data_IF_736087095951
#
_entry.id   IF_736087095951
#
_cell.length_a   1.000
_cell.length_b   1.000
_cell.length_c   1.000
_cell.angle_alpha   90.00
_cell.angle_beta   90.00
_cell.angle_gamma   90.00
#
_symmetry.space_group_name_H-M   'P 1'
#
loop_
_entity.id
_entity.type
_entity.pdbx_description
1 polymer ?
#
# COMPACT_ATOMS: atom_id res chain seq x y z
N UNK A 1 32.10 35.43 18.92
CA UNK A 1 30.50 35.21 18.96
C UNK A 1 30.77 33.39 18.71
N UNK A 2 30.11 32.51 19.20
CA UNK A 2 29.81 31.30 19.31
C UNK A 2 29.18 30.31 18.29
N UNK A 3 29.55 30.32 16.96
CA UNK A 3 28.77 29.55 16.48
C UNK A 3 28.43 27.93 16.71
N UNK A 4 28.15 27.96 17.80
CA UNK A 4 28.48 25.82 18.72
C UNK A 4 27.00 26.19 18.98
N UNK A 5 26.34 27.16 19.28
CA UNK A 5 24.85 26.75 20.57
C UNK A 5 23.67 26.89 19.37
N UNK A 6 23.72 26.92 18.33
CA UNK A 6 22.24 26.98 17.27
C UNK A 6 22.05 25.27 16.26
N UNK A 7 23.31 24.81 16.50
CA UNK A 7 23.94 23.38 16.20
C UNK A 7 23.15 22.45 16.89
N UNK A 8 22.70 22.01 17.68
CA UNK A 8 22.12 21.38 18.86
C UNK A 8 20.27 21.29 18.57
N UNK A 9 19.87 23.09 19.20
CA UNK A 9 18.31 22.88 18.65
C UNK A 9 18.05 22.42 17.93
N UNK A 10 19.08 23.30 16.30
CA UNK A 10 18.12 23.18 14.77
C UNK A 10 18.44 21.61 14.27
N UNK A 11 18.97 20.96 15.35
CA UNK A 11 18.82 19.13 15.35
C UNK A 11 18.02 18.21 15.63
N UNK A 12 17.65 18.69 16.99
CA UNK A 12 16.27 18.33 17.63
C UNK A 12 15.25 18.88 16.93
N UNK A 13 15.40 19.96 15.86
CA UNK A 13 14.20 20.17 15.29
C UNK A 13 13.63 19.44 13.81
N UNK A 14 15.06 19.14 13.25
CA UNK A 14 14.82 18.44 12.40
C UNK A 14 14.33 16.81 12.66
N UNK A 15 14.87 16.43 14.04
CA UNK A 15 15.12 14.96 14.38
C UNK A 15 13.06 15.11 14.64
N UNK A 16 12.48 15.65 14.87
CA UNK A 16 11.38 15.59 15.57
C UNK A 16 10.25 15.95 13.80
N UNK A 17 10.12 16.27 12.70
CA UNK A 17 9.79 16.19 11.90
C UNK A 17 9.16 14.94 11.20
N UNK A 18 10.54 14.32 11.35
CA UNK A 18 10.33 12.89 10.69
C UNK A 18 9.24 12.18 11.66
N UNK A 19 8.73 12.37 12.59
CA UNK A 19 7.83 11.43 13.45
C UNK A 19 6.29 12.10 12.96
N UNK A 20 5.95 13.24 12.87
CA UNK A 20 4.73 13.45 12.21
C UNK A 20 3.96 13.05 10.87
N UNK A 21 2.99 11.59 11.66
CA UNK A 21 2.95 10.10 11.24
C UNK A 21 2.03 10.93 9.63
N UNK A 22 2.70 10.61 8.28
CA UNK A 22 2.47 10.75 6.96
C UNK A 22 1.99 9.23 6.81
N UNK A 23 0.79 9.39 5.85
CA UNK A 23 0.11 8.58 5.44
C UNK A 23 -0.80 7.73 6.16
N UNK A 24 -2.08 8.20 6.97
CA UNK A 24 -3.05 7.58 8.04
C UNK A 24 -4.18 7.12 7.09
N UNK A 25 -5.00 5.94 7.10
CA UNK A 25 -5.91 5.87 7.32
C UNK A 25 -6.97 6.24 7.99
N UNK A 26 -8.52 6.52 7.02
CA UNK A 26 -9.50 7.52 7.85
C UNK A 26 -10.21 6.05 8.79
N UNK A 27 -10.37 6.35 10.40
CA UNK A 27 -11.09 5.32 10.84
C UNK A 27 -12.44 4.88 9.92
N UNK A 28 -12.71 3.94 9.51
CA UNK A 28 -13.75 3.57 9.05
C UNK A 28 -14.69 2.61 10.58
N UNK A 29 -15.50 3.17 10.86
CA UNK A 29 -16.54 1.99 11.89
C UNK A 29 -16.79 0.73 10.89
N UNK A 30 -16.69 -0.04 11.47
CA UNK A 30 -17.33 -1.60 10.91
C UNK A 30 -18.20 -2.10 12.28
N UNK A 31 -19.28 -2.01 12.53
CA UNK A 31 -20.16 -2.80 12.86
C UNK A 31 -19.80 -4.21 12.60
N UNK A 32 -19.25 -5.23 13.24
CA UNK A 32 -19.82 -6.46 13.46
C UNK A 32 -18.56 -7.23 14.53
N UNK A 33 -18.83 -7.50 15.51
CA UNK A 33 -17.60 -8.28 16.18
C UNK A 33 -17.93 -9.62 16.76
N UNK A 34 -17.24 -10.31 14.63
CA UNK A 34 -17.23 -11.91 14.79
C UNK A 34 -15.07 -11.77 15.17
N UNK A 35 -14.97 -12.81 15.59
CA UNK A 35 -13.14 -13.42 16.02
C UNK A 35 -12.64 -13.01 15.06
N UNK A 36 -11.77 -12.00 15.27
CA UNK A 36 -10.66 -11.40 14.58
C UNK A 36 -10.08 -12.38 13.56
N UNK A 37 -9.33 -13.95 14.20
CA UNK A 37 -9.00 -14.48 13.84
C UNK A 37 -9.61 -15.69 12.84
N UNK A 38 -11.02 -15.89 12.94
CA UNK A 38 -11.26 -16.71 11.93
C UNK A 38 -11.63 -16.09 10.42
N UNK A 39 -12.00 -14.48 10.77
CA UNK A 39 -11.92 -13.68 9.14
C UNK A 39 -10.85 -13.67 8.72
N UNK A 40 -9.27 -13.87 9.70
CA UNK A 40 -8.18 -13.72 8.87
C UNK A 40 -7.77 -15.15 7.73
N UNK A 41 -8.11 -16.39 8.09
CA UNK A 41 -8.28 -17.36 7.39
C UNK A 41 -8.90 -17.33 6.26
N UNK A 42 -9.78 -16.65 6.34
CA UNK A 42 -10.89 -16.24 5.66
C UNK A 42 -10.76 -15.70 4.07
N UNK A 43 -9.37 -14.91 4.65
CA UNK A 43 -8.63 -14.10 3.08
C UNK A 43 -7.99 -15.17 2.09
N UNK A 44 -7.98 -16.65 2.79
CA UNK A 44 -6.97 -17.84 2.30
C UNK A 44 -7.87 -17.83 0.67
N UNK A 45 -7.28 -18.23 -0.48
CA UNK A 45 -8.21 -18.14 -1.88
C UNK A 45 -7.00 -17.43 -2.79
N UNK A 46 -8.00 -17.88 -4.03
CA UNK A 46 -7.20 -17.44 -5.12
C UNK A 46 -8.20 -16.67 -5.96
N UNK A 47 -7.35 -15.39 -6.09
CA UNK A 47 -7.79 -14.40 -6.82
C UNK A 47 -7.54 -13.96 -8.55
N UNK A 48 -8.10 -13.13 -9.24
CA UNK A 48 -7.53 -12.70 -10.57
C UNK A 48 -6.59 -12.03 -10.47
N UNK A 49 -5.18 -11.62 -11.09
CA UNK A 49 -4.12 -10.75 -10.84
C UNK A 49 -4.67 -9.06 -11.12
N UNK A 50 -5.64 -9.31 -12.34
CA UNK A 50 -6.04 -7.92 -12.63
C UNK A 50 -7.57 -7.79 -11.95
N UNK A 51 -7.75 -6.21 -11.32
CA UNK A 51 -8.41 -5.99 -10.01
C UNK A 51 -9.81 -5.56 -11.05
N UNK A 52 -10.77 -5.84 -10.59
CA UNK A 52 -12.51 -5.88 -12.02
C UNK A 52 -13.24 -4.63 -11.12
N UNK A 53 -12.43 -3.99 -10.52
CA UNK A 53 -12.59 -2.68 -9.74
C UNK A 53 -11.32 -1.71 -9.45
N UNK A 54 -10.87 -0.39 -10.29
CA UNK A 54 -10.00 0.44 -8.70
C UNK A 54 -10.64 1.91 -9.06
N UNK A 55 -10.89 2.35 -8.12
CA UNK A 55 -11.31 3.92 -8.07
C UNK A 55 -11.15 4.33 -6.35
N UNK A 56 -11.07 5.96 -6.63
CA UNK A 56 -10.99 6.19 -5.54
C UNK A 56 -11.62 6.03 -3.65
N UNK A 57 -10.57 5.82 -2.92
CA UNK A 57 -11.92 5.54 -1.68
C UNK A 57 -12.75 7.08 -1.18
N UNK A 58 -13.88 6.86 -0.92
CA UNK A 58 -15.22 7.89 -0.33
C UNK A 58 -14.49 9.10 0.44
N UNK A 59 -13.40 8.62 0.78
CA UNK A 59 -12.76 9.89 1.64
C UNK A 59 -11.99 10.81 0.51
N UNK A 60 -11.55 9.93 -0.14
CA UNK A 60 -10.41 11.15 -1.60
C UNK A 60 -11.30 11.46 -2.28
N UNK A 61 -12.35 11.22 -2.87
CA UNK A 61 -13.10 12.00 -3.98
C UNK A 61 -13.63 12.90 -3.02
N UNK A 62 -13.88 13.36 -2.02
CA UNK A 62 -14.92 14.56 -2.06
C UNK A 62 -13.37 16.02 -1.43
N UNK A 63 -12.12 15.30 -1.51
CA UNK A 63 -11.21 15.63 -1.14
C UNK A 63 -9.86 16.30 -2.43
N UNK A 64 -9.87 15.31 -3.34
CA UNK A 64 -9.53 16.04 -4.78
C UNK A 64 -10.16 15.14 -5.97
N UNK A 65 -9.80 15.92 -7.07
CA UNK A 65 -10.64 15.61 -8.30
C UNK A 65 -9.49 14.26 -8.59
N UNK A 66 -9.82 13.04 -8.27
CA UNK A 66 -8.64 12.56 -8.78
C UNK A 66 -9.45 11.99 -9.68
N UNK A 67 -8.43 11.46 -10.79
CA UNK A 67 -8.88 11.50 -12.37
C UNK A 67 -8.65 9.27 -12.47
N UNK A 68 -9.93 8.38 -13.25
CA UNK A 68 -9.13 7.37 -13.34
C UNK A 68 -7.53 6.97 -13.77
N UNK A 69 -7.35 7.88 -14.71
CA UNK A 69 -6.26 7.91 -15.10
C UNK A 69 -4.71 7.71 -14.15
N UNK A 70 -5.12 9.03 -13.13
CA UNK A 70 -4.19 8.80 -11.80
C UNK A 70 -4.13 7.67 -11.07
N UNK A 71 -5.19 6.98 -11.11
CA UNK A 71 -5.31 5.29 -10.11
C UNK A 71 -4.87 4.49 -11.21
N UNK A 72 -4.36 4.90 -12.42
CA UNK A 72 -3.48 3.27 -13.23
C UNK A 72 -2.31 3.24 -13.23
N UNK A 73 -1.57 3.78 -12.44
CA UNK A 73 -0.55 3.55 -12.14
C UNK A 73 0.17 1.77 -11.83
N UNK A 74 -0.49 1.34 -11.43
CA UNK A 74 -0.41 -0.08 -11.07
C UNK A 74 -1.40 -0.85 -11.91
N UNK A 75 -1.92 -2.15 -12.46
CA UNK A 75 -2.43 -2.68 -13.58
C UNK A 75 -2.96 -4.26 -12.46
N UNK A 76 -1.73 -4.41 -11.52
CA UNK A 76 -1.91 -5.66 -11.29
C UNK A 76 -1.78 -5.85 -9.91
N UNK A 77 -2.08 -6.71 -9.49
CA UNK A 77 -1.76 -6.63 -7.45
C UNK A 77 -0.06 -7.17 -7.31
N UNK A 78 0.43 -7.33 -8.56
CA UNK A 78 2.06 -7.89 -8.56
C UNK A 78 3.05 -6.34 -8.53
N UNK A 79 1.79 -5.50 -8.89
CA UNK A 79 2.70 -4.43 -9.55
C UNK A 79 2.25 -2.94 -7.88
N UNK A 80 0.89 -3.41 -7.27
CA UNK A 80 0.94 -2.67 -5.84
C UNK A 80 1.71 -3.17 -4.82
N UNK A 81 2.24 -4.68 -5.03
CA UNK A 81 3.53 -4.62 -3.96
C UNK A 81 4.88 -4.93 -4.17
N UNK A 82 4.79 -4.45 -5.72
CA UNK A 82 6.42 -4.68 -6.30
C UNK A 82 6.50 -3.37 -6.74
N UNK A 83 6.57 -1.71 -6.10
CA UNK A 83 6.40 -0.90 -7.03
C UNK A 83 7.85 -0.71 -6.89
N UNK A 84 8.82 -0.91 -6.31
CA UNK A 84 10.19 -0.58 -6.17
C UNK A 84 11.32 -0.08 -7.56
N UNK A 85 12.20 0.56 -7.86
CA UNK A 85 12.92 0.95 -8.57
C UNK A 85 13.43 -0.25 -9.59
N UNK A 86 14.31 -1.45 -8.59
CA UNK A 86 14.61 -2.23 -9.13
C UNK A 86 14.15 -3.36 -8.91
N UNK A 87 12.71 -3.47 -9.03
CA UNK A 87 11.27 -4.96 -9.18
C UNK A 87 11.47 -5.04 -10.40
N UNK A 88 11.75 -6.04 -11.21
CA UNK A 88 11.28 -6.60 -12.32
C UNK A 88 10.01 -6.74 -12.38
N UNK A 89 9.39 -6.19 -12.89
CA UNK A 89 8.12 -5.88 -13.72
C UNK A 89 7.67 -7.81 -14.27
N UNK A 90 6.28 -8.60 -14.05
CA UNK A 90 5.78 -9.50 -14.55
C UNK A 90 5.19 -8.92 -15.94
N UNK A 91 5.68 -9.97 -16.94
CA UNK A 91 5.43 -9.45 -18.37
C UNK A 91 3.97 -10.29 -18.72
N UNK A 92 2.87 -9.37 -18.69
CA UNK A 92 1.61 -10.11 -19.05
C UNK A 92 1.21 -10.47 -20.70
N UNK A 93 1.03 -11.89 -20.59
CA UNK A 93 0.79 -11.96 -21.83
C UNK A 93 -0.59 -12.03 -21.90
N UNK A 94 -1.47 -11.45 -22.71
CA UNK A 94 -2.71 -11.07 -22.98
C UNK A 94 -3.71 -12.18 -23.08
N UNK A 95 -2.94 -13.28 -24.18
CA UNK A 95 -3.44 -14.87 -24.31
C UNK A 95 -3.31 -15.76 -22.69
N UNK A 96 -2.70 -15.00 -22.01
CA UNK A 96 -2.70 -15.77 -20.65
C UNK A 96 -3.84 -15.86 -19.61
N UNK A 97 -4.13 -16.32 -18.58
CA UNK A 97 -4.98 -15.91 -17.41
C UNK A 97 -4.32 -16.31 -16.29
N UNK A 98 -3.60 -14.45 -15.57
CA UNK A 98 -2.53 -14.98 -14.27
C UNK A 98 -3.45 -15.02 -12.89
N UNK A 99 -3.57 -15.50 -12.28
CA UNK A 99 -3.53 -15.53 -10.74
C UNK A 99 -2.79 -14.93 -9.85
N UNK A 100 -3.04 -14.65 -8.46
CA UNK A 100 -2.78 -14.93 -7.54
C UNK A 100 -3.39 -15.54 -6.19
N UNK A 101 -2.44 -16.19 -5.57
CA UNK A 101 -3.06 -17.28 -4.31
C UNK A 101 -2.81 -15.91 -2.98
N UNK A 102 -3.43 -15.86 -1.92
CA UNK A 102 -3.07 -15.57 -0.71
C UNK A 102 -3.00 -16.89 0.30
N UNK A 103 -2.06 -16.96 1.01
CA UNK A 103 -2.19 -18.13 2.08
C UNK A 103 -1.62 -17.71 3.44
N UNK A 104 -2.42 -17.33 4.55
CA UNK A 104 -2.16 -17.11 6.07
C UNK A 104 -0.92 -18.26 6.37
N UNK A 105 -0.22 -18.14 6.01
CA UNK A 105 1.48 -18.77 6.74
C UNK A 105 1.08 -18.91 8.33
N UNK A 106 0.84 -17.67 8.75
CA UNK A 106 1.23 -17.70 10.41
C UNK A 106 0.45 -16.37 10.77
N UNK A 107 0.08 -16.55 12.12
CA UNK A 107 -0.67 -14.70 12.27
C UNK A 107 0.08 -13.47 12.05
N UNK A 108 1.38 -13.61 11.88
CA UNK A 108 2.16 -12.05 11.19
C UNK A 108 2.75 -12.46 9.68
N UNK A 109 2.81 -13.81 8.88
CA UNK A 109 2.82 -13.79 7.79
C UNK A 109 1.97 -14.43 6.52
N UNK A 110 2.11 -13.87 5.45
CA UNK A 110 0.96 -14.47 3.98
C UNK A 110 1.98 -14.59 3.44
N UNK A 111 2.09 -15.81 2.51
CA UNK A 111 2.70 -16.00 1.36
C UNK A 111 1.34 -15.60 -0.10
N UNK A 112 2.06 -15.29 -1.05
CA UNK A 112 1.44 -14.77 -2.26
C UNK A 112 2.39 -15.30 -3.47
N UNK A 113 1.57 -16.47 -3.97
CA UNK A 113 2.21 -17.06 -4.93
C UNK A 113 1.46 -16.29 -6.24
N UNK A 114 2.02 -16.06 -7.34
CA UNK A 114 1.49 -15.55 -8.56
C UNK A 114 1.86 -16.08 -9.74
N UNK A 115 1.12 -17.05 -10.53
CA UNK A 115 0.26 -18.47 -11.43
C UNK A 115 -0.13 -17.49 -12.23
N UNK A 116 0.47 -18.41 -14.01
CA UNK A 116 0.28 -18.32 -14.76
C UNK A 116 -0.12 -19.59 -15.21
N UNK A 117 -1.63 -19.63 -15.57
CA UNK A 117 -2.70 -20.89 -15.06
C UNK A 117 -2.52 -21.48 -13.73
N UNK A 118 -2.12 -22.78 -13.87
CA UNK A 118 -1.81 -23.47 -12.77
C UNK A 118 0.02 -23.42 -12.27
N UNK A 119 0.83 -22.89 -12.77
CA UNK A 119 2.20 -22.66 -12.60
C UNK A 119 2.38 -21.65 -11.84
N UNK A 120 2.87 -22.06 -10.53
CA UNK A 120 3.69 -20.69 -9.84
C UNK A 120 4.70 -19.77 -10.97
N UNK A 121 4.77 -18.44 -10.67
CA UNK A 121 5.98 -17.81 -11.75
C UNK A 121 7.08 -17.35 -10.58
N UNK A 122 6.25 -16.50 -9.83
CA UNK A 122 7.18 -16.08 -8.67
C UNK A 122 5.95 -16.40 -6.91
N UNK A 123 6.92 -16.35 -5.91
CA UNK A 123 6.72 -16.19 -4.59
C UNK A 123 6.73 -15.25 -3.87
N UNK A 124 5.95 -14.69 -2.94
CA UNK A 124 6.50 -13.54 -2.07
C UNK A 124 5.85 -13.70 -0.67
N UNK A 125 6.48 -13.63 0.51
CA UNK A 125 6.39 -13.52 1.75
C UNK A 125 6.51 -12.21 2.47
N UNK A 126 5.02 -12.04 2.92
CA UNK A 126 4.98 -10.40 3.69
C UNK A 126 4.44 -10.88 4.54
N UNK A 127 5.13 -9.89 5.95
CA UNK A 127 4.45 -10.08 7.08
C UNK A 127 3.71 -8.84 7.30
N UNK A 128 2.45 -9.03 8.33
CA UNK A 128 1.26 -8.43 8.61
C UNK A 128 0.53 -8.13 9.49
N UNK A 129 0.01 -6.98 9.66
CA UNK A 129 -0.27 -6.98 11.53
C UNK A 129 -1.32 -6.67 10.87
N UNK A 130 -2.61 -6.92 12.32
CA UNK A 130 -4.33 -6.64 12.60
C UNK A 130 -4.14 -5.77 13.49
N UNK A 131 -5.46 -5.16 13.06
CA UNK A 131 -6.04 -4.11 14.15
C UNK A 131 -7.72 -4.57 14.07
N UNK A 132 -8.07 -3.79 15.38
CA UNK A 132 -9.14 -4.00 15.44
C UNK A 132 -10.64 -3.61 14.80
N UNK A 133 -10.24 -3.08 13.32
CA UNK A 133 -11.21 -2.45 12.72
C UNK A 133 -11.33 -4.21 11.34
N UNK A 134 -10.69 -5.06 11.45
CA UNK A 134 -10.87 -6.42 11.29
C UNK A 134 -10.13 -6.10 9.41
N UNK A 135 -9.16 -5.17 9.51
CA UNK A 135 -8.22 -4.94 7.84
C UNK A 135 -6.64 -5.82 8.09
N UNK A 136 -6.34 -6.82 7.66
CA UNK A 136 -5.05 -6.98 7.36
C UNK A 136 -3.93 -6.07 6.63
N UNK A 137 -3.04 -5.24 7.37
CA UNK A 137 -2.62 -4.21 7.04
C UNK A 137 -0.59 -4.94 7.06
N UNK A 138 -0.56 -4.65 5.32
CA UNK A 138 0.62 -5.32 4.84
C UNK A 138 1.51 -4.56 5.73
N UNK A 139 2.81 -5.46 5.76
CA UNK A 139 4.26 -4.69 6.36
C UNK A 139 5.10 -4.65 5.41
N UNK A 140 4.77 -3.99 3.62
CA UNK A 140 5.62 -4.05 2.68
C UNK A 140 6.62 -2.61 2.98
N UNK A 141 7.80 -3.26 2.90
CA UNK A 141 9.14 -2.34 2.24
C UNK A 141 7.90 -0.66 1.64
N UNK A 142 7.62 -0.09 2.02
CA UNK A 142 6.61 0.73 1.18
C UNK A 142 6.92 2.18 1.74
N UNK A 143 8.05 2.59 2.11
CA UNK A 143 9.09 3.35 2.42
C UNK A 143 9.93 4.05 1.42
N UNK A 144 10.19 4.95 0.91
CA UNK A 144 10.97 4.76 -0.53
C UNK A 144 11.82 6.04 -0.09
N UNK A 145 12.77 6.99 -0.28
CA UNK A 145 13.35 8.08 -0.38
C UNK A 145 14.53 8.00 -1.57
N UNK A 146 14.47 9.05 -2.54
CA UNK A 146 15.60 9.13 -3.30
C UNK A 146 16.42 10.00 -2.99
N UNK A 147 17.41 10.13 -3.68
CA UNK A 147 18.09 11.69 -3.14
C UNK A 147 18.45 11.86 -1.31
N UNK A 148 18.36 13.17 -1.33
CA UNK A 148 18.83 13.99 0.01
C UNK A 148 17.66 14.70 0.41
N UNK A 149 16.33 13.56 1.04
CA UNK A 149 15.08 14.81 1.26
C UNK A 149 15.09 15.94 1.56
N UNK A 150 14.21 16.99 1.04
CA UNK A 150 14.31 18.26 1.29
C UNK A 150 15.19 19.23 0.58
N UNK A 151 16.63 18.50 0.07
CA UNK A 151 17.29 19.00 -0.69
C UNK A 151 16.91 19.11 -2.41
N UNK A 152 17.21 17.71 -2.54
CA UNK A 152 17.20 17.10 -4.07
C UNK A 152 16.44 16.04 -3.93
N UNK A 153 15.23 15.48 -3.74
CA UNK A 153 14.83 14.21 -2.74
C UNK A 153 13.80 14.13 -2.63
N UNK A 154 12.73 13.35 -2.85
CA UNK A 154 11.27 12.52 -2.41
C UNK A 154 11.42 11.69 -1.44
N UNK A 155 10.65 11.94 -0.53
CA UNK A 155 10.09 10.58 0.34
C UNK A 155 8.68 10.15 0.00
N UNK A 156 8.44 8.85 -0.32
CA UNK A 156 7.52 7.85 -0.91
C UNK A 156 6.86 7.30 0.35
N UNK A 157 5.50 7.26 0.50
CA UNK A 157 5.25 5.92 2.06
C UNK A 157 4.07 5.55 1.33
N UNK A 158 4.03 4.17 0.76
CA UNK A 158 2.92 3.72 0.95
C UNK A 158 2.23 2.78 2.06
N UNK A 159 0.55 2.65 2.16
CA UNK A 159 0.89 1.87 3.08
C UNK A 159 -0.92 0.48 2.44
N UNK A 160 -0.80 -0.18 2.83
CA UNK A 160 -1.42 -1.36 2.11
C UNK A 160 -2.31 -1.97 3.21
N UNK A 161 -3.49 -2.17 3.27
CA UNK A 161 -4.68 -3.08 3.88
C UNK A 161 -5.70 -3.84 3.07
N UNK A 162 -5.74 -4.91 3.39
CA UNK A 162 -6.90 -6.04 3.00
C UNK A 162 -8.06 -6.81 3.60
N UNK A 163 -9.06 -6.20 3.06
CA UNK A 163 -10.38 -7.37 3.73
C UNK A 163 -10.78 -7.83 2.73
N UNK A 164 -12.11 -8.77 2.97
CA UNK A 164 -13.01 -9.06 2.01
C UNK A 164 -13.99 -8.30 2.07
N UNK A 165 -14.92 -7.84 0.84
CA UNK A 165 -15.65 -7.29 0.55
C UNK A 165 -17.36 -8.26 0.99
N UNK A 166 -18.39 -7.47 0.51
CA UNK A 166 -19.57 -8.30 0.58
C UNK A 166 -20.00 -9.73 0.16
N UNK A 167 -19.52 -9.49 -1.31
CA UNK A 167 -19.59 -10.43 -2.42
C UNK A 167 -18.15 -11.59 -2.20
N UNK A 168 -17.71 -11.10 -1.22
CA UNK A 168 -16.25 -12.03 -0.64
C UNK A 168 -15.03 -12.21 -1.83
N UNK A 169 -15.14 -10.80 -2.49
CA UNK A 169 -13.82 -10.78 -3.16
C UNK A 169 -12.96 -9.76 -2.71
N UNK A 170 -11.90 -10.09 -3.22
CA UNK A 170 -10.78 -9.46 -2.23
C UNK A 170 -10.74 -7.89 -2.50
N UNK A 171 -10.87 -7.09 -1.10
CA UNK A 171 -10.92 -5.78 -1.08
C UNK A 171 -9.73 -5.43 -0.86
N UNK A 172 -8.48 -4.51 -1.46
CA UNK A 172 -7.77 -3.71 -1.64
C UNK A 172 -8.00 -2.39 -0.93
N UNK A 173 -6.70 -1.94 -0.24
CA UNK A 173 -6.90 -0.20 0.07
C UNK A 173 -5.26 0.18 -0.09
N UNK A 174 -5.20 1.49 -0.36
CA UNK A 174 -4.04 1.78 -0.21
C UNK A 174 -4.08 3.18 0.46
N UNK A 175 -3.33 3.71 1.07
CA UNK A 175 -3.13 5.21 1.08
C UNK A 175 -1.42 5.37 0.25
N UNK A 176 -1.30 6.67 -0.01
CA UNK A 176 -0.22 6.62 -0.80
C UNK A 176 0.31 8.25 -0.33
N UNK A 177 1.37 8.53 0.32
CA UNK A 177 1.91 9.86 0.43
C UNK A 177 3.37 9.83 -0.27
N UNK A 178 2.98 11.85 -1.31
CA UNK A 178 4.55 11.49 -1.56
C UNK A 178 4.85 13.09 -1.19
N UNK A 179 6.05 13.53 -0.23
CA UNK A 179 6.86 14.75 -0.45
C UNK A 179 7.73 14.83 -1.45
N UNK A 180 8.07 15.34 -2.17
CA UNK A 180 9.40 16.24 -2.51
C UNK A 180 9.94 17.60 -2.75
N UNK A 181 11.16 17.68 -2.11
CA UNK A 181 11.55 18.93 -1.32
C UNK A 181 12.62 19.34 -2.52
N UNK A 182 12.88 20.73 -3.21
CA UNK A 182 13.87 21.16 -4.01
C UNK A 182 14.23 22.49 -3.09
N UNK A 183 15.43 22.18 -2.69
CA UNK A 183 16.22 23.61 -1.60
C UNK A 183 15.29 24.21 -0.83
N UNK A 184 14.75 23.01 -0.16
CA UNK A 184 14.26 23.46 1.20
C UNK A 184 12.65 24.57 0.99
N UNK A 185 12.45 24.86 0.18
CA UNK A 185 11.23 25.58 -0.34
C UNK A 185 10.09 25.28 -0.63
N UNK A 186 10.15 23.51 -0.50
CA UNK A 186 8.80 22.67 -0.34
C UNK A 186 8.75 21.72 0.74
N UNK A 187 7.85 22.52 1.66
CA UNK A 187 7.55 21.87 2.59
C UNK A 187 6.28 21.23 2.91
N UNK A 188 5.19 21.24 1.90
CA UNK A 188 4.02 20.78 1.63
C UNK A 188 3.74 19.42 0.94
N UNK A 189 3.19 18.46 1.44
CA UNK A 189 2.86 16.84 0.68
C UNK A 189 2.46 17.28 -0.63
N UNK A 190 2.71 16.86 -2.05
CA UNK A 190 2.55 17.28 -2.95
C UNK A 190 1.55 16.50 -3.45
N UNK A 191 1.51 15.43 -3.38
CA UNK A 191 0.09 14.74 -2.95
C UNK A 191 -0.07 13.50 -2.11
N UNK A 192 -1.50 13.57 -1.87
CA UNK A 192 -1.97 12.16 -1.18
C UNK A 192 -2.66 11.51 -1.78
N UNK A 193 -2.43 10.27 -2.05
CA UNK A 193 -3.87 9.77 -2.63
C UNK A 193 -4.13 8.18 -1.68
N UNK A 194 -5.52 8.25 -2.02
CA UNK A 194 -6.27 7.01 -1.26
C UNK A 194 -7.12 6.21 -1.99
N UNK A 195 -7.22 4.78 -2.53
CA UNK A 195 -7.80 4.38 -3.70
C UNK A 195 -7.71 3.32 -2.87
N UNK A 196 -8.49 2.26 -3.78
CA UNK A 196 -9.30 0.42 -3.07
C UNK A 196 -9.49 0.10 -5.06
N UNK A 197 -8.89 -1.43 -4.80
CA UNK A 197 -8.89 -2.53 -5.72
C UNK A 197 -10.02 -3.41 -5.33
N UNK A 198 -11.05 -4.08 -6.05
CA UNK A 198 -11.92 -5.21 -6.02
C UNK A 198 -10.40 -5.87 -6.99
N UNK A 199 -10.11 -7.66 -6.29
CA UNK A 199 -9.48 -8.56 -6.94
C UNK A 199 -10.96 -10.10 -7.01
N UNK A 200 -11.14 -9.94 -7.82
CA UNK A 200 -12.41 -11.49 -8.45
C UNK A 200 -11.72 -12.88 -7.54
N UNK A 201 -12.53 -12.96 -6.45
CA UNK A 201 -12.17 -14.20 -6.16
C UNK A 201 -12.44 -15.64 -6.81
N UNK A 202 -11.66 -16.43 -7.33
CA UNK A 202 -12.07 -17.66 -8.58
C UNK A 202 -12.09 -18.67 -7.22
N UNK A 203 -11.58 -18.88 -6.37
CA UNK A 203 -11.22 -19.89 -5.46
C UNK A 203 -11.21 -19.61 -4.10
#
# INVERSE_FOLDING_TARGET
>A
MDRSSYTLPLLYLVSSILFIGCASFPKRSVIDQSPIILKISSINGRYELEPIYSGPTKDTARTWNLTSSDLGVYHTFYDELNNGWLTKKIIVDPSKRYSFTIEVIDNKKLAIDYLEGDSIIRQKKIRFGIRNDGYLYLKNRSFKMRGIPYLFGDIDKKRIRLTLNRDNNLLFETAEFHSGGLFLLMINPFTKMKYEKIFLRIE
#
